data_IF_671749773635
#
_entry.id   IF_671749773635
#
_cell.length_a   1.000
_cell.length_b   1.000
_cell.length_c   1.000
_cell.angle_alpha   90.00
_cell.angle_beta   90.00
_cell.angle_gamma   90.00
#
_symmetry.space_group_name_H-M   'P 1'
#
loop_
_entity.id
_entity.type
_entity.pdbx_description
1 polymer ?
#
# COMPACT_ATOMS: atom_id res chain seq x y z
N UNK A 1 -0.26 -3.42 -12.94
CA UNK A 1 0.57 -3.15 -11.48
C UNK A 1 0.19 -3.01 -10.27
N UNK A 2 -0.66 -1.64 -10.06
CA UNK A 2 -1.98 -0.96 -9.25
C UNK A 2 -3.13 -2.05 -8.05
N UNK A 3 -3.34 -2.94 -9.46
CA UNK A 3 -4.46 -3.52 -9.06
C UNK A 3 -3.73 -4.83 -8.63
N UNK A 4 -2.70 -5.25 -8.96
CA UNK A 4 -2.17 -6.60 -8.32
C UNK A 4 -1.88 -6.70 -7.27
N UNK A 5 -1.24 -5.06 -6.77
CA UNK A 5 -0.62 -4.26 -5.32
C UNK A 5 -1.78 -4.26 -4.56
N UNK A 6 -2.74 -3.94 -4.79
CA UNK A 6 -4.15 -3.82 -4.18
C UNK A 6 -4.45 -4.90 -4.01
N UNK A 7 -5.20 -5.95 -4.57
CA UNK A 7 -5.21 -7.30 -4.28
C UNK A 7 -4.34 -8.17 -3.25
N UNK A 8 -2.77 -7.88 -3.64
CA UNK A 8 -2.03 -8.84 -2.68
C UNK A 8 -2.13 -7.56 -1.27
N UNK A 9 -2.15 -6.57 -0.76
CA UNK A 9 -2.18 -5.90 0.15
C UNK A 9 -3.40 -6.09 0.95
N UNK A 10 -5.04 -6.29 0.24
CA UNK A 10 -5.87 -6.30 0.45
C UNK A 10 -5.74 -8.36 0.99
N UNK A 11 -5.28 -8.83 0.50
CA UNK A 11 -5.21 -10.45 1.25
C UNK A 11 -4.81 -10.42 2.29
N UNK A 12 -3.67 -9.27 2.71
CA UNK A 12 -3.06 -9.61 4.29
C UNK A 12 -4.22 -9.38 5.43
N UNK A 13 -4.06 -9.90 6.42
CA UNK A 13 -4.96 -10.26 7.40
C UNK A 13 -4.99 -8.93 8.83
N UNK A 14 -6.55 -8.36 8.46
CA UNK A 14 -6.96 -7.60 9.21
C UNK A 14 -6.82 -5.93 8.06
N UNK A 15 -6.41 -6.08 7.26
CA UNK A 15 -6.26 -5.03 5.96
C UNK A 15 -7.96 -4.75 5.43
N UNK A 16 -8.19 -3.39 5.93
CA UNK A 16 -9.50 -3.41 5.19
C UNK A 16 -9.52 -1.99 4.29
N UNK A 17 -8.24 -1.64 3.65
CA UNK A 17 -8.31 0.01 3.06
C UNK A 17 -7.16 -0.18 2.58
N UNK A 18 -6.95 0.16 1.06
CA UNK A 18 -5.64 0.30 0.59
C UNK A 18 -5.08 1.42 -0.12
N UNK A 19 -4.62 2.02 -0.55
CA UNK A 19 -4.02 3.23 -1.25
C UNK A 19 -2.78 3.49 -1.89
N UNK A 20 -2.84 4.01 -3.00
CA UNK A 20 -1.94 4.28 -3.79
C UNK A 20 -1.67 5.39 -4.44
N UNK A 21 -0.29 6.07 -3.65
CA UNK A 21 -0.24 7.45 -4.12
C UNK A 21 -1.29 8.47 -3.29
N UNK A 22 -1.49 9.21 -3.58
CA UNK A 22 -2.47 10.62 -2.70
C UNK A 22 -4.19 9.64 -2.67
N UNK A 23 -4.62 8.33 -3.16
CA UNK A 23 -5.19 7.49 -2.27
C UNK A 23 -6.59 8.13 -2.56
N UNK A 24 -7.18 8.32 -1.18
CA UNK A 24 -8.68 9.02 -0.86
C UNK A 24 -8.64 10.84 -1.35
N UNK A 25 -7.44 10.56 -1.04
CA UNK A 25 -6.91 12.35 -0.74
C UNK A 25 -7.39 13.05 -2.35
N UNK A 26 -7.10 12.49 -3.23
CA UNK A 26 -7.54 12.40 -4.75
C UNK A 26 -8.41 12.92 -5.31
N UNK A 27 -9.76 12.63 -4.11
CA UNK A 27 -11.00 13.32 -4.64
C UNK A 27 -11.21 14.56 -3.56
N UNK A 28 -9.97 15.48 -3.17
CA UNK A 28 -10.42 16.79 -2.69
C UNK A 28 -9.10 17.41 -3.63
N UNK A 29 -9.15 16.72 -4.74
CA UNK A 29 -8.00 17.71 -5.30
C UNK A 29 -8.46 17.82 -7.26
N UNK A 30 -8.45 18.95 -7.32
CA UNK A 30 -8.65 19.70 -8.78
C UNK A 30 -7.69 18.62 -9.63
N UNK A 31 -7.90 18.19 -11.24
CA UNK A 31 -7.87 17.57 -12.13
C UNK A 31 -6.06 18.31 -12.40
N UNK A 32 -6.06 19.50 -12.30
CA UNK A 32 -4.62 20.18 -12.63
C UNK A 32 -3.28 20.22 -11.29
N UNK A 33 -4.14 19.78 -10.14
CA UNK A 33 -3.60 19.29 -8.86
C UNK A 33 -3.20 18.21 -8.66
N UNK A 34 -3.90 17.49 -9.10
CA UNK A 34 -3.28 15.67 -9.10
C UNK A 34 -2.49 15.45 -10.43
N UNK A 35 -2.04 16.63 -11.35
CA UNK A 35 -0.90 16.09 -12.37
C UNK A 35 0.52 16.00 -11.40
N UNK A 36 0.82 15.25 -11.71
CA UNK A 36 2.69 14.74 -11.53
C UNK A 36 3.33 15.40 -12.62
N UNK A 37 3.54 16.44 -12.32
CA UNK A 37 4.26 17.32 -13.61
C UNK A 37 5.79 16.84 -13.64
N UNK A 38 6.43 16.35 -14.73
CA UNK A 38 7.87 16.55 -14.57
C UNK A 38 8.22 17.71 -15.62
N UNK A 39 9.66 17.82 -14.80
CA UNK A 39 10.61 19.25 -15.20
C UNK A 39 11.83 18.32 -15.60
N UNK A 40 12.64 19.41 -16.23
CA UNK A 40 14.10 18.64 -16.60
C UNK A 40 15.00 18.25 -15.40
N UNK A 41 14.60 18.36 -14.07
CA UNK A 41 14.58 18.16 -12.53
C UNK A 41 13.82 16.85 -12.34
N UNK A 42 13.23 16.51 -12.82
CA UNK A 42 12.31 15.30 -12.74
C UNK A 42 11.08 15.63 -11.83
N UNK A 43 10.30 14.32 -11.27
CA UNK A 43 8.60 14.97 -11.10
C UNK A 43 8.26 16.03 -9.75
N UNK A 44 8.09 16.60 -10.45
CA UNK A 44 7.44 17.77 -9.11
C UNK A 44 6.95 17.41 -8.03
N UNK A 45 5.92 16.20 -8.60
CA UNK A 45 5.06 15.28 -7.49
C UNK A 45 4.74 13.94 -7.62
N UNK A 46 4.03 13.34 -6.76
CA UNK A 46 3.87 11.70 -7.20
C UNK A 46 2.54 11.22 -6.38
N UNK A 47 1.55 11.88 -7.00
CA UNK A 47 0.12 11.88 -6.47
C UNK A 47 -0.15 10.48 -7.01
N UNK A 48 0.30 9.97 -8.45
CA UNK A 48 -0.15 8.67 -8.84
C UNK A 48 0.43 7.62 -7.92
N UNK A 49 1.83 7.77 -6.97
CA UNK A 49 2.02 6.80 -6.23
C UNK A 49 3.20 5.96 -7.00
N UNK A 50 3.93 6.18 -8.04
CA UNK A 50 4.75 5.86 -8.76
C UNK A 50 4.07 5.05 -10.00
N UNK A 51 2.90 5.05 -10.46
CA UNK A 51 2.38 4.41 -11.16
C UNK A 51 1.09 5.44 -11.92
N UNK A 52 1.14 4.70 -13.11
CA UNK A 52 0.61 5.81 -14.38
C UNK A 52 0.20 4.69 -15.40
N UNK A 53 -1.07 4.49 -15.75
CA UNK A 53 -1.75 3.35 -16.66
C UNK A 53 -1.53 2.41 -16.36
N UNK A 54 -1.10 1.87 -15.14
CA UNK A 54 -1.02 0.45 -14.60
C UNK A 54 0.87 -0.07 -14.93
N UNK A 55 1.57 1.21 -15.12
CA UNK A 55 2.60 0.62 -15.33
C UNK A 55 3.37 1.48 -14.29
N UNK A 56 4.85 1.54 -13.73
CA UNK A 56 5.52 2.51 -13.44
C UNK A 56 5.96 3.47 -14.00
N UNK A 57 6.32 4.87 -13.45
CA UNK A 57 6.60 5.74 -14.20
C UNK A 57 7.81 5.86 -13.71
N UNK A 58 8.54 5.17 -12.82
CA UNK A 58 10.33 5.17 -12.50
C UNK A 58 10.02 6.29 -11.09
N UNK A 59 8.70 6.36 -10.84
CA UNK A 59 9.52 7.34 -9.19
C UNK A 59 9.28 6.27 -8.19
N UNK A 60 8.74 6.45 -7.05
CA UNK A 60 8.96 5.71 -5.41
C UNK A 60 7.57 4.87 -5.77
N UNK A 61 7.19 3.82 -5.67
CA UNK A 61 5.92 3.54 -6.20
C UNK A 61 5.57 3.25 -3.94
N UNK A 62 4.25 4.36 -4.02
CA UNK A 62 4.19 4.48 -2.39
C UNK A 62 2.50 3.86 -2.40
N UNK A 63 2.48 3.03 -1.18
CA UNK A 63 1.08 2.24 -0.96
C UNK A 63 1.32 2.18 0.65
N UNK A 64 -0.19 2.99 0.88
CA UNK A 64 -0.86 2.94 2.10
C UNK A 64 -1.71 1.82 2.48
N UNK A 65 -1.33 1.13 3.70
CA UNK A 65 -2.68 -0.01 4.45
C UNK A 65 -2.98 0.46 5.67
N UNK A 66 -4.52 0.37 5.54
CA UNK A 66 -5.49 0.28 6.73
C UNK A 66 -5.94 -0.77 7.37
N UNK A 67 -5.47 -0.91 8.36
CA UNK A 67 -5.42 -2.29 9.66
C UNK A 67 -6.72 -1.87 10.32
N UNK A 68 -7.50 -2.46 10.66
CA UNK A 68 -8.47 -3.39 11.44
C UNK A 68 -7.81 -3.47 13.03
N UNK A 69 -8.18 -2.03 14.08
CA UNK A 69 -7.79 -2.95 15.12
C UNK A 69 -8.02 -3.96 15.82
N UNK A 70 -7.51 -4.34 16.64
CA UNK A 70 -7.56 -6.02 17.45
C UNK A 70 -9.03 -5.60 18.17
N UNK A 71 -9.93 -6.71 17.64
CA UNK A 71 -11.03 -6.59 18.27
C UNK A 71 -11.05 -7.52 19.48
N UNK A 72 -10.35 -8.81 19.40
CA UNK A 72 -9.83 -9.33 20.73
C UNK A 72 -9.47 -9.11 22.27
N UNK A 73 -10.25 -8.59 22.39
CA UNK A 73 -9.75 -7.59 24.01
C UNK A 73 -10.43 -8.46 25.08
N UNK A 74 -10.23 -8.26 26.62
CA UNK A 74 -10.62 -8.72 27.65
C UNK A 74 -11.73 -7.96 27.91
N UNK A 75 -12.28 -7.01 26.95
CA UNK A 75 -13.36 -6.34 27.46
C UNK A 75 -14.70 -7.13 27.25
N UNK A 76 -15.66 -7.59 28.12
CA UNK A 76 -16.86 -7.71 27.68
C UNK A 76 -17.51 -7.66 26.69
N UNK A 77 -18.09 -8.69 25.88
CA UNK A 77 -19.01 -7.92 24.67
C UNK A 77 -20.17 -9.03 24.61
N UNK A 78 -21.56 -7.89 24.60
CA UNK A 78 -22.63 -9.17 24.02
C UNK A 78 -22.64 -9.78 23.14
N UNK A 79 -23.36 -10.91 23.00
CA UNK A 79 -23.55 -11.65 22.16
C UNK A 79 -24.12 -12.80 22.29
N UNK A 80 -25.06 -13.87 21.37
CA UNK A 80 -25.69 -14.73 21.77
C UNK A 80 -25.22 -16.35 21.61
N UNK A 81 -25.67 -17.23 22.48
CA UNK A 81 -25.45 -18.86 22.69
C UNK A 81 -26.06 -19.34 21.19
N UNK A 82 -25.82 -20.67 21.29
CA UNK A 82 -26.34 -21.57 20.09
C UNK A 82 -27.72 -21.98 20.20
N UNK A 83 -28.56 -21.43 20.93
CA UNK A 83 -29.99 -20.80 20.92
C UNK A 83 -30.39 -19.63 20.41
N UNK A 84 -29.60 -18.60 20.20
CA UNK A 84 -29.91 -17.85 20.17
C UNK A 84 -30.01 -17.09 21.47
N UNK A 85 -30.10 -17.38 22.39
CA UNK A 85 -30.47 -16.33 23.77
C UNK A 85 -29.15 -15.94 23.56
N UNK A 86 -29.75 -14.39 24.56
CA UNK A 86 -28.67 -13.06 25.05
C UNK A 86 -27.35 -13.65 25.86
N UNK A 87 -25.79 -13.46 25.78
CA UNK A 87 -25.11 -13.83 26.74
C UNK A 87 -24.12 -12.71 26.77
N UNK A 88 -23.47 -12.53 27.83
CA UNK A 88 -21.52 -11.89 27.93
C UNK A 88 -20.88 -12.62 27.75
N UNK A 89 -19.40 -12.29 26.18
CA UNK A 89 -18.73 -13.44 26.08
C UNK A 89 -17.28 -12.47 26.60
N UNK A 90 -16.25 -12.65 27.23
CA UNK A 90 -14.90 -12.12 27.04
C UNK A 90 -13.99 -13.05 26.06
N UNK A 91 -13.04 -12.32 25.81
CA UNK A 91 -11.87 -12.75 25.01
C UNK A 91 -10.66 -13.75 25.90
N UNK A 92 -10.64 -14.61 25.95
CA UNK A 92 -9.44 -14.63 26.95
C UNK A 92 -7.89 -15.13 25.94
N UNK A 93 -6.67 -14.99 26.57
CA UNK A 93 -5.77 -15.46 25.72
C UNK A 93 -4.64 -14.23 25.52
N UNK A 94 -3.70 -14.58 24.96
CA UNK A 94 -2.93 -13.52 24.50
C UNK A 94 -2.88 -12.59 22.63
N UNK A 95 -3.06 -11.82 22.86
CA UNK A 95 -3.28 -10.75 21.90
C UNK A 95 -2.09 -9.45 21.99
N UNK A 96 -2.19 -9.22 20.13
CA UNK A 96 -0.99 -8.34 20.36
C UNK A 96 -2.22 -6.67 20.16
N UNK A 97 -1.63 -5.72 20.90
CA UNK A 97 -2.24 -4.58 21.12
C UNK A 97 -2.40 -3.60 20.00
N UNK A 98 -1.44 -3.72 18.89
CA UNK A 98 -1.18 -3.16 17.59
C UNK A 98 -0.56 -4.48 16.18
N UNK A 99 -1.64 -4.96 15.53
CA UNK A 99 -1.99 -5.78 14.07
C UNK A 99 -0.55 -4.75 13.13
N UNK A 100 -0.56 -3.58 13.31
CA UNK A 100 0.45 -2.40 12.66
C UNK A 100 2.05 -2.99 12.41
N UNK A 101 2.20 -3.47 13.53
CA UNK A 101 3.88 -3.56 13.98
C UNK A 101 4.13 -4.52 13.01
N UNK A 102 3.04 -5.83 12.96
CA UNK A 102 3.94 -7.32 12.44
C UNK A 102 3.14 -7.31 10.96
N UNK A 103 2.19 -6.19 10.82
CA UNK A 103 1.81 -6.04 8.91
C UNK A 103 3.21 -5.78 8.60
N UNK A 104 3.83 -4.22 9.14
CA UNK A 104 4.44 -3.86 8.07
C UNK A 104 5.54 -4.93 7.03
N UNK A 105 6.67 -5.40 7.77
CA UNK A 105 7.33 -6.83 7.22
C UNK A 105 6.55 -7.58 5.81
N UNK A 106 4.97 -7.32 6.59
CA UNK A 106 4.48 -8.40 5.61
C UNK A 106 4.15 -7.73 4.61
N UNK A 107 3.84 -6.56 4.86
CA UNK A 107 2.97 -5.79 3.35
C UNK A 107 4.10 -5.59 2.58
N UNK A 108 5.80 -5.37 3.42
CA UNK A 108 6.97 -5.14 2.30
C UNK A 108 7.33 -6.64 1.56
N UNK A 109 7.50 -7.42 2.34
CA UNK A 109 7.65 -9.07 1.63
C UNK A 109 6.14 -8.96 0.31
N UNK A 110 4.79 -8.57 0.53
CA UNK A 110 4.23 -8.94 -0.10
C UNK A 110 4.10 -8.02 -1.62
N UNK A 111 4.73 -6.74 -1.15
CA UNK A 111 5.04 -5.86 -2.62
C UNK A 111 6.27 -6.26 -3.30
N UNK A 112 7.71 -6.89 -2.88
CA UNK A 112 8.45 -7.57 -3.35
C UNK A 112 7.90 -8.53 -4.23
N UNK A 113 7.03 -9.65 -3.78
CA UNK A 113 6.36 -10.54 -4.33
C UNK A 113 5.50 -9.73 -5.77
N UNK A 114 4.82 -9.22 -5.91
CA UNK A 114 4.36 -8.28 -6.86
C UNK A 114 5.06 -7.57 -8.05
N UNK A 115 6.27 -7.10 -7.28
CA UNK A 115 6.80 -6.39 -7.99
C UNK A 115 7.91 -7.05 -8.30
N UNK A 116 8.30 -8.78 -8.23
CA UNK A 116 8.91 -9.45 -8.84
C UNK A 116 8.56 -9.94 -10.14
N UNK A 117 7.41 -10.42 -9.83
CA UNK A 117 6.37 -11.07 -10.76
C UNK A 117 6.11 -10.04 -12.01
N UNK A 118 5.99 -8.65 -11.70
CA UNK A 118 5.78 -7.84 -12.69
C UNK A 118 7.65 -7.43 -13.85
N UNK A 119 8.77 -7.73 -12.84
CA UNK A 119 9.69 -7.67 -13.24
C UNK A 119 10.32 -8.57 -14.47
N UNK A 120 9.41 -9.84 -13.75
CA UNK A 120 9.98 -11.22 -14.59
C UNK A 120 9.05 -11.19 -15.90
N UNK A 121 7.75 -10.45 -15.50
CA UNK A 121 6.94 -10.78 -16.98
C UNK A 121 7.47 -9.84 -18.07
N UNK A 122 8.35 -8.76 -17.67
CA UNK A 122 8.61 -7.32 -18.55
C UNK A 122 9.71 -7.83 -19.29
N UNK A 123 10.25 -9.06 -18.75
CA UNK A 123 11.97 -9.66 -19.32
C UNK A 123 11.27 -10.63 -20.18
N UNK A 124 10.48 -11.21 -19.86
CA UNK A 124 10.28 -12.13 -21.16
C UNK A 124 8.99 -11.82 -22.32
N UNK A 125 8.61 -10.49 -21.99
CA UNK A 125 7.76 -9.59 -23.19
C UNK A 125 9.02 -8.79 -24.02
N UNK A 126 9.78 -8.35 -23.15
CA UNK A 126 10.22 -7.15 -23.61
C UNK A 126 12.22 -7.59 -23.49
N UNK A 127 12.24 -8.91 -24.00
CA UNK A 127 13.72 -8.93 -23.41
C UNK A 127 15.03 -8.25 -24.88
N UNK A 128 14.85 -8.22 -25.67
CA UNK A 128 15.48 -7.47 -26.43
C UNK A 128 15.07 -5.56 -26.53
N UNK A 129 14.16 -5.43 -26.01
CA UNK A 129 13.98 -4.38 -25.94
C UNK A 129 14.94 -3.36 -25.63
N UNK A 130 15.97 -2.56 -25.42
CA UNK A 130 16.64 -1.13 -25.11
C UNK A 130 15.91 -0.22 -24.95
N UNK A 131 15.71 0.26 -24.06
CA UNK A 131 15.00 1.93 -23.70
C UNK A 131 16.09 2.90 -23.75
N UNK A 132 15.89 3.43 -24.54
CA UNK A 132 16.66 4.94 -24.92
C UNK A 132 15.98 6.15 -24.36
N UNK A 133 14.97 5.85 -23.01
CA UNK A 133 14.74 6.66 -22.31
C UNK A 133 15.77 7.47 -21.17
N UNK A 134 16.12 8.44 -20.80
CA UNK A 134 16.88 8.77 -19.93
C UNK A 134 16.46 8.23 -18.54
N UNK A 135 17.80 8.06 -17.87
CA UNK A 135 17.01 7.36 -16.23
C UNK A 135 16.45 8.82 -15.81
N UNK A 136 15.24 8.76 -15.32
CA UNK A 136 15.04 9.94 -14.64
C UNK A 136 15.86 10.09 -13.15
N UNK A 137 16.54 10.76 -12.82
CA UNK A 137 17.55 10.66 -11.13
C UNK A 137 16.21 10.55 -10.19
N UNK A 138 16.69 9.61 -9.56
CA UNK A 138 15.62 9.42 -7.78
C UNK A 138 15.81 10.76 -7.22
N UNK A 139 14.60 11.06 -6.77
CA UNK A 139 14.71 11.97 -6.33
C UNK A 139 15.86 12.10 -4.94
N UNK A 140 16.39 13.29 -4.63
CA UNK A 140 17.96 12.73 -3.23
C UNK A 140 16.50 12.76 -2.22
N UNK A 141 17.37 12.04 -1.10
CA UNK A 141 16.73 11.46 -0.33
C UNK A 141 16.80 12.95 1.00
N UNK A 142 15.47 13.12 1.16
CA UNK A 142 15.21 13.91 2.22
C UNK A 142 16.24 13.83 3.56
N UNK A 143 16.54 14.94 2.98
CA UNK A 143 16.94 15.26 4.57
C UNK A 143 16.46 15.63 5.83
N UNK A 144 16.62 14.37 6.74
CA UNK A 144 15.52 14.57 7.88
C UNK A 144 16.56 15.33 8.77
N UNK A 145 15.69 16.30 9.18
CA UNK A 145 16.26 17.32 10.29
C UNK A 145 15.88 16.61 11.62
N UNK A 146 16.54 16.40 11.78
CA UNK A 146 17.13 16.34 13.57
C UNK A 146 16.26 17.02 14.33
N UNK A 147 15.01 16.69 15.06
CA UNK A 147 14.53 18.18 15.62
C UNK A 147 15.03 17.41 17.27
#
# INVERSE_FOLDING_TARGET
LDADIAHAMMGINAVKGVEIGAGFSAVEQQGSEHRDLLTPDGFVGNNAGGILGGISSGQDITVSIALKPTSSIRQPGATVDTSGAPMEMATHGRHDPCVGIRATPIAEAMLALVLVDHVLRHRAQNMDVQCDTPVIPAAAPVQKHER
#
